data_IF_440751187736
#
_entry.id   IF_440751187736
#
_cell.length_a   1.000
_cell.length_b   1.000
_cell.length_c   1.000
_cell.angle_alpha   90.00
_cell.angle_beta   90.00
_cell.angle_gamma   90.00
#
_symmetry.space_group_name_H-M   'P 1'
#
loop_
_entity.id
_entity.type
_entity.pdbx_description
1 polymer ?
#
# COMPACT_ATOMS: atom_id res chain seq x y z
N UNK A 1 62.22 -20.81 -20.41
CA UNK A 1 61.14 -20.67 -19.06
C UNK A 1 60.70 -19.28 -20.20
N UNK A 2 59.18 -19.56 -19.59
CA UNK A 2 58.35 -19.20 -21.05
C UNK A 2 57.31 -18.38 -19.89
N UNK A 3 57.24 -17.17 -20.44
CA UNK A 3 56.36 -15.97 -20.00
C UNK A 3 54.92 -16.10 -21.29
N UNK A 4 53.81 -16.68 -20.31
CA UNK A 4 52.65 -16.49 -20.76
C UNK A 4 52.39 -15.28 -21.04
N UNK A 5 51.30 -14.34 -21.62
CA UNK A 5 50.66 -13.42 -21.74
C UNK A 5 49.23 -13.44 -20.87
N UNK A 6 48.67 -13.71 -19.75
CA UNK A 6 47.67 -13.25 -19.26
C UNK A 6 46.39 -12.67 -19.96
N UNK A 7 46.20 -12.83 -21.21
CA UNK A 7 44.92 -12.70 -21.92
C UNK A 7 43.62 -13.00 -21.08
N UNK A 8 43.27 -12.35 -20.10
CA UNK A 8 41.99 -12.32 -19.20
C UNK A 8 41.27 -11.15 -19.10
N UNK A 9 40.41 -10.81 -19.64
CA UNK A 9 39.06 -10.02 -19.60
C UNK A 9 38.04 -10.40 -20.14
N UNK A 10 37.40 -12.16 -19.97
CA UNK A 10 36.46 -12.15 -19.47
C UNK A 10 35.25 -11.25 -19.59
N UNK A 11 34.77 -10.43 -19.77
CA UNK A 11 33.53 -9.61 -19.63
C UNK A 11 32.45 -10.47 -19.51
N UNK A 12 32.29 -11.14 -18.18
CA UNK A 12 31.00 -11.31 -17.46
C UNK A 12 29.91 -10.47 -17.52
N UNK A 13 29.12 -9.73 -18.43
CA UNK A 13 28.11 -8.77 -18.26
C UNK A 13 26.74 -9.70 -17.31
N UNK A 14 27.16 -9.16 -15.92
CA UNK A 14 26.46 -9.35 -15.13
C UNK A 14 25.11 -8.71 -15.46
N UNK A 15 23.78 -9.79 -15.56
CA UNK A 15 22.39 -8.93 -16.24
C UNK A 15 22.13 -8.56 -14.80
N UNK A 16 22.27 -7.59 -14.27
CA UNK A 16 21.76 -6.75 -13.42
C UNK A 16 20.15 -6.70 -13.89
N UNK A 17 19.24 -7.37 -13.74
CA UNK A 17 17.62 -7.27 -13.41
C UNK A 17 17.12 -6.56 -12.55
N UNK A 18 16.20 -6.00 -12.99
CA UNK A 18 15.55 -4.90 -11.55
C UNK A 18 15.23 -5.57 -10.80
N UNK A 19 15.86 -6.14 -9.56
CA UNK A 19 14.89 -6.66 -8.08
C UNK A 19 13.53 -6.00 -8.24
N UNK A 20 12.50 -6.08 -9.36
CA UNK A 20 11.52 -5.39 -8.65
C UNK A 20 11.17 -6.00 -7.31
N UNK A 21 11.49 -4.35 -6.30
CA UNK A 21 11.04 -4.31 -4.82
C UNK A 21 9.64 -4.33 -5.00
N UNK A 22 9.07 -5.57 -5.18
CA UNK A 22 7.07 -5.38 -5.14
C UNK A 22 6.60 -4.16 -4.18
N UNK A 23 6.22 -3.43 -4.77
CA UNK A 23 5.62 -2.12 -4.41
C UNK A 23 4.17 -3.04 -3.50
N UNK A 24 4.30 -2.43 -1.90
CA UNK A 24 3.80 -3.31 -0.86
C UNK A 24 2.29 -3.05 -1.50
N UNK A 25 1.42 -1.94 -2.15
CA UNK A 25 0.25 -1.76 -2.40
C UNK A 25 0.59 -2.67 -4.16
N UNK A 26 1.14 -2.83 -4.64
CA UNK A 26 1.08 -4.18 -5.99
C UNK A 26 0.96 -5.29 -5.55
N UNK A 27 1.65 -5.80 -4.54
CA UNK A 27 1.67 -7.01 -3.83
C UNK A 27 0.57 -7.54 -3.18
N UNK A 28 -0.13 -6.31 -2.74
CA UNK A 28 -1.74 -6.49 -2.04
C UNK A 28 -2.77 -6.56 -3.27
N UNK A 29 -2.68 -5.90 -4.08
CA UNK A 29 -3.64 -5.55 -5.60
C UNK A 29 -3.45 -7.27 -6.10
N UNK A 30 -2.24 -7.62 -6.39
CA UNK A 30 -1.90 -9.50 -6.75
C UNK A 30 -2.84 -10.41 -6.13
N UNK A 31 -3.66 -10.36 -4.80
CA UNK A 31 -3.76 -10.64 -4.35
C UNK A 31 -6.09 -10.88 -4.15
N UNK A 32 -6.23 -9.65 -5.34
CA UNK A 32 -7.30 -9.49 -5.84
C UNK A 32 -8.35 -9.25 -4.53
N UNK A 33 -8.37 -8.41 -3.24
CA UNK A 33 -8.28 -7.90 -2.29
C UNK A 33 -10.51 -7.29 -2.90
N UNK A 34 -11.22 -7.30 -2.04
CA UNK A 34 -12.46 -7.20 -2.13
C UNK A 34 -12.64 -5.62 -1.58
N UNK A 35 -11.73 -4.97 -0.97
CA UNK A 35 -11.85 -3.76 -0.77
C UNK A 35 -10.16 -3.50 -0.12
N UNK A 36 -9.29 -2.54 -0.31
CA UNK A 36 -8.31 -2.01 0.23
C UNK A 36 -7.90 -0.51 0.80
N UNK A 37 -8.16 -0.15 1.89
CA UNK A 37 -7.79 1.55 2.37
C UNK A 37 -6.84 1.24 2.72
N UNK A 38 -5.79 2.75 2.14
CA UNK A 38 -4.36 2.28 2.66
C UNK A 38 -4.66 3.96 3.32
N UNK A 39 -5.59 4.84 3.95
CA UNK A 39 -5.49 6.22 4.61
C UNK A 39 -4.81 6.60 4.41
N UNK A 40 -4.24 7.09 3.14
CA UNK A 40 -3.36 8.09 2.93
C UNK A 40 -3.96 9.49 2.57
N UNK A 41 -5.46 9.42 2.93
CA UNK A 41 -5.88 11.00 3.00
C UNK A 41 -5.40 11.63 3.29
N UNK A 42 -5.32 13.24 3.47
CA UNK A 42 -5.40 14.29 4.07
C UNK A 42 -6.13 14.43 5.28
N UNK A 43 -5.70 15.15 6.49
CA UNK A 43 -6.65 15.62 7.42
C UNK A 43 -7.57 16.03 7.30
N UNK A 44 -9.01 15.66 7.70
CA UNK A 44 -10.28 16.45 7.33
C UNK A 44 -11.17 15.81 6.43
N UNK A 45 -10.05 14.72 5.49
CA UNK A 45 -11.05 14.13 4.51
C UNK A 45 -12.17 13.35 4.43
N UNK A 46 -13.48 13.55 3.97
CA UNK A 46 -14.51 13.01 4.31
C UNK A 46 -15.14 11.71 3.20
N UNK A 47 -13.93 11.13 2.26
CA UNK A 47 -14.15 10.01 1.29
C UNK A 47 -12.64 9.38 1.81
N UNK A 48 -13.10 8.03 1.78
CA UNK A 48 -11.27 6.76 2.27
C UNK A 48 -10.90 6.37 0.84
N UNK A 49 -10.72 6.33 0.24
CA UNK A 49 -10.41 5.64 -1.37
C UNK A 49 -10.42 4.29 -1.18
N UNK A 50 -11.38 3.31 -1.97
CA UNK A 50 -10.75 2.08 -2.05
C UNK A 50 -9.97 2.01 -3.21
N UNK A 51 -8.13 1.56 -2.66
CA UNK A 51 -7.53 1.20 -3.73
C UNK A 51 -7.72 0.38 -4.59
N UNK A 52 -8.52 -0.81 -4.13
CA UNK A 52 -8.60 -2.08 -4.89
C UNK A 52 -9.25 -1.63 -6.30
N UNK A 53 -9.96 -0.91 -6.39
CA UNK A 53 -10.65 -0.61 -7.75
C UNK A 53 -11.98 -0.74 -7.74
N UNK A 54 -12.50 -1.50 -6.62
CA UNK A 54 -13.84 -1.99 -6.75
C UNK A 54 -15.15 -1.00 -6.35
N UNK A 55 -14.64 0.22 -5.99
CA UNK A 55 -15.19 1.54 -6.06
C UNK A 55 -16.04 1.34 -4.27
N UNK A 56 -15.72 0.99 -3.24
CA UNK A 56 -16.07 0.97 -1.97
C UNK A 56 -15.32 1.67 -1.29
N UNK A 57 -15.65 3.11 -1.73
CA UNK A 57 -15.51 4.01 -0.81
C UNK A 57 -16.13 4.07 0.75
N UNK A 58 -15.52 4.65 1.48
CA UNK A 58 -15.79 4.75 2.74
C UNK A 58 -16.14 6.10 2.70
N UNK A 59 -17.63 6.55 3.03
CA UNK A 59 -17.78 7.75 3.62
C UNK A 59 -17.87 8.07 4.94
N UNK A 60 -16.84 9.09 5.02
CA UNK A 60 -16.66 9.58 6.50
C UNK A 60 -17.58 10.91 6.65
N UNK A 61 -18.38 11.61 5.79
CA UNK A 61 -18.86 12.87 5.60
C UNK A 61 -19.29 13.37 6.98
N UNK A 62 -19.54 12.39 7.73
CA UNK A 62 -20.17 12.55 9.07
C UNK A 62 -19.17 11.66 10.42
N UNK A 63 -18.31 12.11 10.66
CA UNK A 63 -17.01 11.56 11.41
C UNK A 63 -17.59 11.48 12.57
N UNK A 64 -17.36 10.32 13.29
CA UNK A 64 -17.86 9.13 14.44
C UNK A 64 -16.93 9.54 15.17
N UNK A 65 -17.12 9.94 16.48
CA UNK A 65 -16.20 10.02 17.68
C UNK A 65 -15.11 11.58 17.80
N UNK A 66 -14.14 11.29 18.22
CA UNK A 66 -13.23 11.95 18.05
C UNK A 66 -11.96 11.26 16.93
N UNK A 67 -12.19 10.00 15.99
CA UNK A 67 -11.59 9.38 14.69
C UNK A 67 -10.75 10.87 14.05
N UNK A 68 -9.25 10.42 13.83
CA UNK A 68 -8.22 11.37 13.02
C UNK A 68 -7.77 10.69 11.70
N UNK A 69 -8.44 11.49 10.74
CA UNK A 69 -8.20 10.69 9.10
C UNK A 69 -6.39 11.75 9.05
N UNK A 70 -5.64 11.34 8.49
CA UNK A 70 -4.04 11.60 8.03
C UNK A 70 -3.15 11.93 9.22
N UNK A 71 -3.20 10.68 9.99
CA UNK A 71 -2.12 11.04 11.17
C UNK A 71 -0.81 10.67 10.98
N UNK A 72 -0.34 10.86 11.44
CA UNK A 72 1.24 9.72 11.24
C UNK A 72 1.34 8.57 11.64
N UNK A 73 1.39 7.44 10.23
CA UNK A 73 1.48 6.16 10.81
C UNK A 73 3.04 5.93 10.70
N UNK A 74 2.93 4.03 11.21
CA UNK A 74 4.47 3.05 10.82
C UNK A 74 4.66 3.63 9.51
N UNK A 75 4.05 3.56 8.23
CA UNK A 75 3.87 4.16 6.93
C UNK A 75 3.48 5.06 6.49
N UNK A 76 3.72 6.31 5.64
CA UNK A 76 2.80 7.04 5.77
C UNK A 76 1.38 7.63 6.64
N UNK A 77 0.52 7.63 6.05
CA UNK A 77 -0.53 8.69 6.93
C UNK A 77 -1.86 7.11 7.30
N UNK A 78 -2.16 7.65 8.86
CA UNK A 78 -2.88 6.37 8.96
C UNK A 78 -4.52 7.39 9.44
N UNK A 79 -5.34 6.37 10.07
CA UNK A 79 -6.37 7.09 11.10
C UNK A 79 -6.00 6.48 12.31
N UNK A 80 -6.39 7.75 13.23
CA UNK A 80 -6.15 7.43 14.89
C UNK A 80 -7.74 6.89 15.10
N UNK A 81 -7.89 5.89 15.98
CA UNK A 81 -8.91 5.55 16.91
C UNK A 81 -9.37 6.06 18.03
N UNK A 82 -9.85 6.95 18.78
CA UNK A 82 -9.33 7.22 20.19
C UNK A 82 -10.33 6.46 20.98
N UNK A 83 -11.50 5.28 20.77
CA UNK A 83 -11.91 4.38 21.33
C UNK A 83 -13.28 4.55 21.19
N UNK A 84 -13.71 6.55 20.91
CA UNK A 84 -15.28 6.82 20.72
C UNK A 84 -15.98 6.81 19.39
N UNK A 85 -14.64 6.11 18.42
CA UNK A 85 -15.22 6.36 17.19
C UNK A 85 -14.75 5.17 16.56
N UNK A 86 -15.72 5.21 14.87
CA UNK A 86 -15.50 4.11 13.81
C UNK A 86 -15.24 4.61 12.87
N UNK A 87 -14.98 3.54 11.11
CA UNK A 87 -15.27 3.87 9.83
C UNK A 87 -16.01 3.09 9.31
N UNK A 88 -17.53 2.98 8.59
CA UNK A 88 -18.16 2.24 8.20
C UNK A 88 -17.78 1.60 6.82
N UNK A 89 -17.57 0.98 6.25
CA UNK A 89 -17.28 -0.08 5.21
C UNK A 89 -18.63 0.13 4.47
N UNK A 90 -18.99 0.46 3.02
CA UNK A 90 -19.94 -0.02 1.94
C UNK A 90 -20.15 -1.78 1.58
N UNK A 91 -18.96 -2.26 2.48
CA UNK A 91 -18.80 -4.22 2.24
C UNK A 91 -20.02 -4.70 3.02
N UNK A 92 -21.05 -5.28 2.45
CA UNK A 92 -22.14 -5.74 2.92
C UNK A 92 -21.66 -7.38 2.60
N UNK A 93 -21.29 -7.74 3.68
CA UNK A 93 -20.59 -8.98 4.14
C UNK A 93 -21.57 -9.78 4.29
N UNK A 94 -22.42 -10.40 3.17
CA UNK A 94 -23.44 -11.78 3.60
C UNK A 94 -22.86 -12.65 4.70
N UNK A 95 -23.42 -12.57 5.94
CA UNK A 95 -22.92 -13.77 6.59
C UNK A 95 -23.78 -14.85 6.85
N UNK A 96 -25.17 -14.79 6.11
CA UNK A 96 -26.22 -15.85 5.82
C UNK A 96 -25.85 -17.06 5.28
#
# INVERSE_FOLDING_TARGET
>A
MQNIPIKLAALATLLIGPTALADYPATVLASNPLAYYRFEEAPGATTLVDSSGNGLDIDNSFPAGTTVIGSDGAVGSAVTFNGDGYLISPLNLDTS
#
